data_IF_314374892137
#
_entry.id   IF_314374892137
#
_cell.length_a   1.000
_cell.length_b   1.000
_cell.length_c   1.000
_cell.angle_alpha   90.00
_cell.angle_beta   90.00
_cell.angle_gamma   90.00
#
_symmetry.space_group_name_H-M   'P 1'
#
loop_
_entity.id
_entity.type
_entity.pdbx_description
1 polymer ?
#
# COMPACT_ATOMS: atom_id res chain seq x y z
N UNK A 1 9.65 11.60 -3.02
CA UNK A 1 9.58 12.16 -1.52
C UNK A 1 8.25 11.00 -0.81
N UNK A 2 7.12 11.25 -1.20
CA UNK A 2 6.08 10.15 0.05
C UNK A 2 6.70 8.73 0.19
N UNK A 3 7.37 8.18 -1.18
CA UNK A 3 7.83 6.70 -0.91
C UNK A 3 9.25 6.45 0.03
N UNK A 4 9.88 7.60 -0.32
CA UNK A 4 11.30 7.78 0.64
C UNK A 4 10.51 7.52 2.24
N UNK A 5 9.79 8.66 2.65
CA UNK A 5 9.44 9.22 3.94
C UNK A 5 8.88 8.10 4.60
N UNK A 6 7.68 7.07 3.79
CA UNK A 6 6.85 6.09 4.46
C UNK A 6 8.07 5.10 4.38
N UNK A 7 8.97 4.77 3.87
CA UNK A 7 9.95 3.66 4.19
C UNK A 7 10.48 3.80 5.26
N UNK A 8 11.46 5.16 5.51
CA UNK A 8 12.20 5.43 6.40
C UNK A 8 11.77 5.81 7.96
N UNK A 9 10.49 6.74 7.44
CA UNK A 9 10.06 6.92 8.66
C UNK A 9 8.99 5.83 9.47
N UNK A 10 8.16 5.31 8.91
CA UNK A 10 7.25 4.42 9.39
C UNK A 10 7.02 2.92 8.76
N UNK A 11 8.46 2.60 7.81
CA UNK A 11 8.11 1.36 7.49
C UNK A 11 7.40 0.43 6.40
N UNK A 12 6.64 1.30 5.98
CA UNK A 12 5.25 1.22 4.98
C UNK A 12 6.23 0.52 3.67
N UNK A 13 5.96 0.00 3.34
CA UNK A 13 6.27 -1.46 2.09
C UNK A 13 5.69 -0.74 1.03
N UNK A 14 6.29 0.63 0.92
CA UNK A 14 6.04 1.52 -0.42
C UNK A 14 6.67 0.84 -1.82
N UNK A 15 6.04 1.09 -2.52
CA UNK A 15 6.64 0.64 -4.17
C UNK A 15 5.81 2.27 -5.35
N UNK A 16 6.75 1.97 -6.57
CA UNK A 16 6.22 3.60 -7.11
C UNK A 16 5.51 2.64 -8.38
N UNK A 17 4.21 3.70 -8.49
CA UNK A 17 3.13 2.99 -9.69
C UNK A 17 2.30 4.39 -9.85
N UNK A 18 1.45 4.43 -10.61
CA UNK A 18 0.76 5.11 -11.15
C UNK A 18 -0.46 4.99 -11.04
N UNK A 19 -1.00 5.73 -10.04
CA UNK A 19 -2.46 5.93 -9.55
C UNK A 19 -3.14 6.92 -10.41
N UNK A 20 -4.83 6.21 -10.47
CA UNK A 20 -5.74 7.33 -11.12
C UNK A 20 -6.96 7.05 -10.82
N UNK A 21 -7.36 8.63 -10.66
CA UNK A 21 -8.66 8.36 -9.46
C UNK A 21 -9.98 9.31 -10.61
N UNK A 22 -10.84 8.71 -11.21
CA UNK A 22 -11.86 9.74 -11.65
C UNK A 22 -13.52 9.85 -10.91
N UNK A 23 -13.79 10.84 -10.70
CA UNK A 23 -15.39 10.88 -10.31
C UNK A 23 -16.17 11.78 -11.23
N UNK A 24 -17.70 11.07 -11.10
CA UNK A 24 -18.24 12.00 -11.94
C UNK A 24 -20.06 11.56 -11.29
N UNK A 25 -20.19 12.62 -10.90
CA UNK A 25 -21.19 12.77 -10.25
C UNK A 25 -22.12 11.07 -9.11
N UNK A 26 -21.61 10.55 -7.83
CA UNK A 26 -22.06 9.37 -7.46
C UNK A 26 -21.20 7.98 -8.28
N UNK A 27 -20.64 7.92 -9.75
CA UNK A 27 -19.82 7.32 -9.62
C UNK A 27 -18.21 7.33 -10.24
N UNK A 28 -17.75 6.76 -9.33
CA UNK A 28 -16.27 6.49 -9.22
C UNK A 28 -15.51 5.20 -9.80
N UNK A 29 -14.21 5.43 -10.62
CA UNK A 29 -13.48 4.85 -10.86
C UNK A 29 -11.58 4.79 -10.62
N UNK A 30 -11.08 3.86 -10.36
CA UNK A 30 -9.42 4.03 -10.00
C UNK A 30 -8.91 3.09 -10.65
N UNK A 31 -7.76 3.24 -10.59
CA UNK A 31 -6.91 2.28 -11.47
C UNK A 31 -5.57 2.62 -10.64
N UNK A 32 -4.92 1.57 -10.42
CA UNK A 32 -2.96 1.63 -10.40
C UNK A 32 -2.61 0.99 -11.39
N UNK A 33 -1.98 1.19 -11.62
CA UNK A 33 -0.47 0.30 -12.92
C UNK A 33 1.00 0.53 -12.70
N UNK A 34 1.23 -0.73 -12.59
CA UNK A 34 2.73 -0.66 -12.59
C UNK A 34 3.47 -1.55 -13.34
N UNK A 35 4.57 -0.59 -14.07
CA UNK A 35 5.73 -1.41 -15.16
C UNK A 35 4.92 -1.44 -16.37
N UNK A 36 3.61 -0.66 -16.65
CA UNK A 36 2.98 -0.48 -17.86
C UNK A 36 1.68 -2.03 -17.85
N UNK A 37 1.67 -2.31 -17.00
CA UNK A 37 0.60 -3.41 -15.99
C UNK A 37 -0.44 -2.71 -15.26
N UNK A 38 -1.82 -2.93 -15.66
CA UNK A 38 -2.88 -2.54 -14.83
C UNK A 38 -2.83 -4.01 -13.25
N UNK A 39 -2.88 -3.16 -12.36
CA UNK A 39 -2.68 -3.96 -11.42
C UNK A 39 -3.99 -4.29 -10.49
N UNK A 40 -4.76 -2.83 -10.23
CA UNK A 40 -5.98 -2.56 -9.79
C UNK A 40 -6.93 -1.76 -10.35
N UNK A 41 -8.19 -2.44 -10.50
CA UNK A 41 -9.35 -1.40 -10.88
C UNK A 41 -10.41 -1.65 -10.08
N UNK A 42 -11.06 -0.46 -10.02
CA UNK A 42 -12.05 -0.23 -9.08
C UNK A 42 -13.23 0.66 -9.86
N UNK A 43 -14.17 0.34 -9.97
CA UNK A 43 -15.73 1.31 -10.14
C UNK A 43 -16.35 1.04 -9.27
N UNK A 44 -17.05 2.11 -8.67
CA UNK A 44 -18.28 2.34 -7.50
C UNK A 44 -19.50 3.50 -7.67
N UNK A 45 -20.24 2.98 -7.27
CA UNK A 45 -21.47 3.91 -7.24
C UNK A 45 -22.06 4.21 -5.53
N UNK A 46 -21.35 5.48 -5.23
CA UNK A 46 -21.62 5.96 -4.28
C UNK A 46 -23.09 7.23 -3.94
N UNK A 47 -23.11 6.59 -2.72
CA UNK A 47 -24.53 7.40 -2.55
C UNK A 47 -24.16 9.05 -1.75
N UNK A 48 -25.13 9.56 -1.21
CA UNK A 48 -25.01 10.89 -0.42
C UNK A 48 -24.15 10.84 0.26
N UNK A 49 -23.60 12.30 0.74
CA UNK A 49 -22.61 12.62 1.41
C UNK A 49 -23.31 12.49 2.87
N UNK A 50 -22.39 11.47 3.97
CA UNK A 50 -23.04 11.35 5.20
C UNK A 50 -22.39 12.48 5.97
N UNK A 51 -22.06 13.64 5.84
CA UNK A 51 -21.01 14.65 6.65
C UNK A 51 -19.75 14.73 7.34
N UNK A 52 -19.23 15.38 7.58
CA UNK A 52 -17.87 15.03 8.65
C UNK A 52 -17.80 14.26 9.47
N UNK A 53 -16.71 13.76 9.95
CA UNK A 53 -16.06 13.33 10.99
C UNK A 53 -14.95 13.21 11.38
N UNK A 54 -14.61 12.42 12.71
CA UNK A 54 -13.48 12.52 13.17
C UNK A 54 -13.02 10.81 12.85
N UNK A 55 -11.49 10.38 12.52
CA UNK A 55 -11.45 8.90 13.04
C UNK A 55 -9.98 9.07 13.05
N UNK A 56 -9.77 7.59 14.27
CA UNK A 56 -8.17 7.20 14.42
C UNK A 56 -7.83 6.61 13.28
N UNK A 57 -7.47 6.29 12.51
CA UNK A 57 -6.51 5.28 12.05
C UNK A 57 -5.56 4.85 12.52
N UNK A 58 -5.10 3.63 12.61
CA UNK A 58 -4.16 2.98 12.57
C UNK A 58 -3.29 1.20 11.72
N UNK A 59 -2.14 1.69 11.36
CA UNK A 59 -1.57 0.77 10.42
C UNK A 59 -0.29 0.41 11.19
N UNK A 60 -0.02 -1.15 11.10
CA UNK A 60 1.45 -1.67 11.84
C UNK A 60 2.07 -2.04 10.47
N UNK A 61 3.69 -1.36 10.50
CA UNK A 61 4.83 -1.64 9.60
C UNK A 61 6.01 -2.31 9.88
N UNK A 62 6.54 -3.03 9.36
CA UNK A 62 7.54 -3.27 9.77
C UNK A 62 9.09 -2.42 9.48
N UNK A 63 9.57 -1.70 10.18
CA UNK A 63 10.98 -1.03 9.67
C UNK A 63 12.20 -1.62 10.02
N UNK A 64 12.79 -2.24 8.79
CA UNK A 64 14.00 -2.82 8.73
C UNK A 64 15.27 -2.23 7.71
N UNK A 65 16.42 -2.62 7.81
CA UNK A 65 17.25 -2.65 6.60
C UNK A 65 18.24 -3.37 6.45
N UNK A 66 18.58 -3.29 5.38
CA UNK A 66 19.39 -4.87 4.54
C UNK A 66 20.68 -4.51 4.79
N UNK A 67 21.43 -5.69 5.17
CA UNK A 67 22.66 -5.70 4.94
C UNK A 67 23.31 -4.75 3.75
N UNK A 68 24.07 -4.36 3.22
CA UNK A 68 25.49 -4.06 2.19
C UNK A 68 25.19 -4.90 0.79
N UNK A 69 25.06 -6.01 1.51
CA UNK A 69 25.03 -7.45 0.74
C UNK A 69 23.93 -7.90 0.09
N UNK A 70 22.95 -7.19 1.40
CA UNK A 70 21.61 -7.81 0.85
C UNK A 70 21.38 -8.97 0.99
N UNK A 71 22.30 -9.39 2.01
CA UNK A 71 22.16 -11.14 2.36
C UNK A 71 21.45 -11.72 3.91
N UNK A 72 21.56 -10.02 4.73
CA UNK A 72 20.82 -10.29 6.03
C UNK A 72 20.68 -9.21 6.39
N UNK A 73 19.39 -8.84 7.62
CA UNK A 73 19.51 -7.21 7.80
C UNK A 73 20.23 -7.19 9.06
N UNK A 74 20.51 -5.85 8.68
CA UNK A 74 21.52 -5.19 9.36
C UNK A 74 21.14 -5.24 11.09
N UNK A 75 19.96 -5.72 11.67
CA UNK A 75 19.87 -5.96 13.30
C UNK A 75 18.32 -6.82 13.39
N UNK A 76 17.62 -6.85 14.26
CA UNK A 76 16.25 -6.93 14.18
C UNK A 76 14.89 -5.94 14.05
N UNK A 77 14.18 -6.64 12.62
CA UNK A 77 13.02 -5.71 12.11
C UNK A 77 12.54 -5.16 13.61
N UNK A 78 11.63 -3.93 13.30
CA UNK A 78 10.69 -2.94 14.41
C UNK A 78 9.58 -3.35 13.63
N UNK A 79 8.43 -4.00 15.00
CA UNK A 79 7.11 -3.46 14.35
C UNK A 79 6.51 -2.34 14.76
N UNK A 80 6.47 -1.46 13.70
CA UNK A 80 5.78 0.08 13.95
C UNK A 80 4.23 0.34 13.63
N UNK A 81 3.59 1.03 14.61
CA UNK A 81 2.05 1.44 14.74
C UNK A 81 2.35 3.32 14.22
N UNK A 82 1.42 3.33 13.06
CA UNK A 82 1.45 4.36 12.79
C UNK A 82 -0.07 4.63 12.92
N UNK A 83 -0.31 6.24 13.63
CA UNK A 83 -1.55 6.32 14.01
C UNK A 83 -1.90 7.72 13.58
N UNK A 84 -2.96 7.78 13.02
CA UNK A 84 -3.88 9.02 11.99
C UNK A 84 -4.82 9.49 12.34
N UNK A 85 -4.73 10.67 12.86
CA UNK A 85 -6.03 11.55 13.39
C UNK A 85 -6.23 11.90 12.21
N UNK A 86 -7.50 11.75 11.65
CA UNK A 86 -8.15 12.37 10.35
C UNK A 86 -9.11 13.07 10.80
N UNK A 87 -9.75 14.23 10.33
CA UNK A 87 -10.61 15.16 9.92
C UNK A 87 -11.10 14.89 8.47
N UNK A 88 -12.53 14.34 8.60
CA UNK A 88 -13.11 14.09 7.52
C UNK A 88 -13.99 14.90 7.15
N UNK A 89 -14.26 15.72 5.74
CA UNK A 89 -15.14 16.59 5.35
C UNK A 89 -16.26 15.74 4.64
N UNK A 90 -15.90 14.89 3.72
CA UNK A 90 -16.92 14.03 2.79
C UNK A 90 -16.58 12.60 2.60
N UNK A 91 -17.83 12.01 3.14
CA UNK A 91 -17.97 10.80 3.60
C UNK A 91 -19.27 9.93 2.99
N UNK A 92 -19.01 8.97 2.04
CA UNK A 92 -19.50 8.32 0.57
C UNK A 92 -19.23 7.08 0.98
N UNK A 93 -20.72 6.35 0.57
CA UNK A 93 -20.32 4.83 0.61
C UNK A 93 -21.52 4.22 -0.54
N UNK A 94 -20.87 2.93 -1.37
CA UNK A 94 -21.60 2.18 -1.83
C UNK A 94 -21.43 1.26 -2.79
N UNK A 95 -21.79 0.50 -3.27
CA UNK A 95 -21.52 -0.87 -4.13
C UNK A 95 -20.56 -0.45 -4.81
N UNK A 96 -19.53 -1.87 -5.21
CA UNK A 96 -18.24 -1.43 -5.99
C UNK A 96 -18.45 -2.62 -7.12
N UNK A 97 -17.08 -2.58 -7.74
CA UNK A 97 -16.46 -4.04 -8.03
C UNK A 97 -15.12 -3.65 -7.78
N UNK A 98 -14.52 -4.34 -8.06
CA UNK A 98 -12.15 -4.26 -7.90
C UNK A 98 -12.27 -6.14 -8.57
N UNK A 99 -11.23 -5.48 -9.36
CA UNK A 99 -10.36 -6.40 -10.12
C UNK A 99 -9.33 -5.90 -9.60
N UNK A 100 -8.31 -7.59 -9.41
CA UNK A 100 -6.79 -7.49 -8.84
C UNK A 100 -6.63 -8.59 -9.91
N UNK A 101 -4.99 -7.89 -10.38
CA UNK A 101 -4.62 -9.20 -11.54
C UNK A 101 -2.50 -9.06 -10.56
N UNK A 102 -1.99 -9.47 -11.66
CA UNK A 102 -0.23 -9.35 -11.00
C UNK A 102 0.59 -9.77 -11.69
N UNK A 103 1.39 -9.38 -11.77
CA UNK A 103 2.98 -9.68 -12.09
C UNK A 103 3.76 -10.39 -10.88
N UNK A 104 5.14 -10.91 -11.63
CA UNK A 104 6.23 -11.45 -10.64
C UNK A 104 6.20 -10.37 -9.61
N UNK A 105 6.14 -9.13 -9.86
CA UNK A 105 6.52 -8.29 -8.61
C UNK A 105 5.96 -7.68 -7.80
N UNK A 106 4.14 -8.04 -8.28
CA UNK A 106 3.42 -7.41 -7.33
C UNK A 106 1.90 -8.88 -7.89
N UNK A 107 2.01 -9.65 -7.22
CA UNK A 107 1.16 -10.71 -7.26
C UNK A 107 -0.13 -10.55 -7.04
N UNK A 108 -0.73 -9.49 -6.74
CA UNK A 108 -1.98 -9.06 -6.24
C UNK A 108 -3.27 -10.05 -6.50
N UNK A 109 -3.37 -10.51 -7.45
CA UNK A 109 -4.19 -11.64 -7.85
C UNK A 109 -4.01 -13.17 -7.02
N UNK A 110 -3.13 -13.23 -6.18
CA UNK A 110 -2.72 -14.48 -4.90
C UNK A 110 -3.28 -14.51 -3.95
N UNK A 111 -4.53 -13.10 -3.62
CA UNK A 111 -5.08 -12.47 -3.27
C UNK A 111 -6.68 -12.94 -3.45
N UNK A 112 -7.15 -14.05 -2.92
CA UNK A 112 -8.64 -14.19 -3.30
C UNK A 112 -9.53 -13.57 -2.58
N UNK A 113 -10.09 -12.81 -3.22
CA UNK A 113 -11.69 -11.75 -2.87
C UNK A 113 -13.08 -12.82 -2.40
N UNK A 114 -13.33 -13.11 -1.69
CA UNK A 114 -14.19 -13.73 -0.80
C UNK A 114 -15.44 -12.93 -0.82
N UNK A 115 -15.15 -11.89 0.02
CA UNK A 115 -16.44 -10.37 -0.42
C UNK A 115 -16.24 -9.46 -0.50
N UNK A 116 -16.44 -8.48 -1.21
CA UNK A 116 -16.80 -7.26 -1.70
C UNK A 116 -17.65 -6.78 -0.71
N UNK A 117 -17.67 -6.37 -0.02
CA UNK A 117 -18.43 -5.17 0.76
C UNK A 117 -19.24 -4.20 0.02
N UNK A 118 -18.19 -2.84 0.19
CA UNK A 118 -18.26 -1.86 -0.44
C UNK A 118 -17.12 -0.73 -0.91
N UNK A 119 -17.48 0.07 -1.62
CA UNK A 119 -16.33 1.51 -1.63
C UNK A 119 -16.70 2.25 -0.60
N UNK A 120 -15.64 2.78 -0.04
CA UNK A 120 -15.96 4.05 0.57
C UNK A 120 -14.82 5.85 -0.07
N UNK A 121 -15.49 6.38 -0.29
CA UNK A 121 -14.75 7.85 -0.68
C UNK A 121 -14.73 8.88 0.30
N UNK A 122 -13.50 9.33 0.66
CA UNK A 122 -13.46 10.62 1.86
C UNK A 122 -12.48 11.18 1.17
N UNK A 123 -13.07 12.63 1.61
CA UNK A 123 -11.91 13.94 1.86
C UNK A 123 -10.99 14.33 3.06
N UNK A 124 -10.10 14.42 3.07
CA UNK A 124 -9.47 14.17 4.70
C UNK A 124 -7.97 14.82 4.48
N UNK A 125 -7.96 15.34 5.74
CA UNK A 125 -7.20 16.15 6.49
C UNK A 125 -6.38 15.05 7.46
N UNK A 126 -4.86 14.59 7.53
CA UNK A 126 -4.58 14.16 8.54
C UNK A 126 -3.17 14.41 9.56
N UNK A 127 -3.11 14.50 10.55
CA UNK A 127 -1.50 14.51 11.36
C UNK A 127 -1.29 12.89 11.63
N UNK A 128 -0.24 12.32 11.20
CA UNK A 128 0.62 11.16 12.08
C UNK A 128 1.19 11.23 12.61
N UNK A 129 1.68 10.11 13.90
CA UNK A 129 2.52 10.09 14.44
C UNK A 129 2.99 8.30 14.07
N UNK A 130 4.06 7.89 14.93
CA UNK A 130 4.41 6.93 14.45
C UNK A 130 5.44 6.36 15.89
N UNK A 131 5.14 5.31 16.33
CA UNK A 131 6.21 4.41 17.40
C UNK A 131 6.68 2.83 17.35
N UNK A 132 7.26 3.03 17.72
CA UNK A 132 8.32 1.53 17.86
C UNK A 132 7.12 0.43 18.76
N UNK A 133 6.60 -0.71 18.28
CA UNK A 133 5.87 -1.91 19.56
C UNK A 133 6.28 -2.66 19.59
N UNK A 134 7.05 -3.50 18.70
CA UNK A 134 7.98 -4.49 19.31
C UNK A 134 9.49 -5.04 18.08
N UNK A 135 10.17 -5.69 18.52
CA UNK A 135 11.02 -6.17 17.49
C UNK A 135 10.97 -7.72 16.99
N UNK A 136 10.87 -8.14 15.93
CA UNK A 136 11.06 -9.21 15.50
C UNK A 136 12.52 -10.14 15.07
N UNK A 137 12.16 -11.27 14.54
CA UNK A 137 13.13 -11.86 14.63
C UNK A 137 13.64 -11.80 12.98
N UNK A 138 14.81 -11.88 12.65
CA UNK A 138 15.19 -11.27 11.80
C UNK A 138 15.41 -11.97 10.74
N UNK A 139 15.91 -13.59 11.05
CA UNK A 139 16.29 -14.29 10.33
C UNK A 139 14.63 -15.11 9.77
N UNK A 140 13.46 -14.84 10.59
CA UNK A 140 12.00 -15.80 10.00
C UNK A 140 11.59 -14.45 9.12
N UNK A 141 11.85 -13.15 9.78
CA UNK A 141 11.11 -12.22 8.36
C UNK A 141 11.98 -11.69 7.28
N UNK A 142 13.70 -12.29 7.56
CA UNK A 142 14.45 -11.61 5.80
C UNK A 142 13.72 -12.47 4.82
N UNK A 143 12.89 -14.09 4.43
CA UNK A 143 11.99 -14.09 2.79
C UNK A 143 11.13 -12.47 2.75
N UNK A 144 10.53 -12.10 3.61
CA UNK A 144 9.35 -11.30 3.13
C UNK A 144 10.08 -10.07 3.31
N UNK A 145 11.47 -9.38 3.87
CA UNK A 145 12.01 -8.21 3.74
C UNK A 145 12.07 -8.04 1.83
N UNK A 146 12.64 -8.52 1.23
CA UNK A 146 12.16 -8.24 -0.43
C UNK A 146 11.66 -8.01 -0.96
N UNK A 147 10.00 -8.39 -0.29
CA UNK A 147 8.83 -8.40 -1.13
C UNK A 147 8.39 -6.44 -1.17
N UNK A 148 9.35 -5.51 -1.18
CA UNK A 148 9.27 -4.15 -1.38
C UNK A 148 10.41 -3.88 -2.18
N UNK A 149 11.05 -4.72 -2.64
CA UNK A 149 12.21 -4.86 -4.07
C UNK A 149 11.09 -5.31 -5.26
N UNK A 150 11.90 -4.83 -6.53
CA UNK A 150 11.66 -5.61 -7.55
C UNK A 150 12.48 -6.90 -7.90
N UNK A 151 12.14 -8.34 -8.00
CA UNK A 151 12.55 -8.96 -8.59
C UNK A 151 13.56 -8.92 -9.81
N UNK A 152 14.84 -8.28 -9.62
CA UNK A 152 15.79 -7.63 -10.71
C UNK A 152 15.36 -9.20 -12.13
N UNK A 153 15.68 -10.07 -12.36
CA UNK A 153 16.18 -10.97 -13.37
C UNK A 153 14.54 -10.99 -14.39
N UNK A 154 13.29 -10.68 -13.68
CA UNK A 154 12.25 -10.26 -14.51
C UNK A 154 12.27 -8.80 -14.90
N UNK A 155 12.78 -7.70 -15.06
CA UNK A 155 13.23 -6.12 -15.36
C UNK A 155 13.69 -6.63 -16.64
N UNK A 156 12.83 -5.89 -17.84
CA UNK A 156 13.61 -5.96 -18.96
C UNK A 156 15.06 -5.50 -19.40
N UNK A 157 15.61 -5.19 -18.18
CA UNK A 157 16.94 -4.81 -18.49
C UNK A 157 17.90 -5.94 -17.89
N UNK A 158 17.56 -6.85 -17.67
CA UNK A 158 18.74 -7.88 -17.02
C UNK A 158 18.91 -9.29 -18.34
N UNK A 159 19.88 -8.35 -19.08
CA UNK A 159 20.91 -8.71 -19.63
C UNK A 159 22.20 -8.03 -19.07
N UNK A 160 22.53 -9.32 -18.45
CA UNK A 160 23.76 -9.44 -17.82
C UNK A 160 24.76 -9.06 -19.10
N UNK A 161 25.64 -7.86 -18.72
CA UNK A 161 26.66 -8.25 -19.43
C UNK A 161 27.55 -9.20 -19.82
N UNK A 162 27.64 -9.92 -21.20
CA UNK A 162 27.96 -10.79 -21.51
C UNK A 162 30.03 -11.24 -21.14
#
# INVERSE_FOLDING_TARGET
MPMLFGRELYGEPKKIGTSSLWRNDGHMTGTLDRHGRRLIELEADLGEDRGPTTVLGRNFNVKYELAPDASTLTGPPTLMVAEFAQRTSVRRKGPATLRLTGTVHDPLHELEVLELRDAVYVETGMKATCSPVARMDADAFLPLALGRSDFWPALATARLPA
#
